data_IF_346881472226
#
_entry.id   IF_346881472226
#
_cell.length_a   1.000
_cell.length_b   1.000
_cell.length_c   1.000
_cell.angle_alpha   90.00
_cell.angle_beta   90.00
_cell.angle_gamma   90.00
#
_symmetry.space_group_name_H-M   'P 1'
#
loop_
_entity.id
_entity.type
_entity.pdbx_description
1 polymer ?
#
# COMPACT_ATOMS: atom_id res chain seq x y z
N UNK A 1 -1.01 -9.52 5.19
CA UNK A 1 -1.06 -9.08 6.58
C UNK A 1 -1.57 -9.53 8.10
N UNK A 2 -2.64 -10.27 7.81
CA UNK A 2 -3.15 -11.25 8.45
C UNK A 2 -3.01 -12.71 8.90
N UNK A 3 -1.75 -13.30 7.82
CA UNK A 3 -0.96 -14.29 8.21
C UNK A 3 0.18 -14.48 8.85
N UNK A 4 0.94 -13.33 8.98
CA UNK A 4 2.48 -12.74 9.56
C UNK A 4 1.97 -12.23 10.70
N UNK A 5 1.18 -11.14 11.07
CA UNK A 5 1.17 -10.31 12.13
C UNK A 5 1.09 -9.19 12.21
N UNK A 6 1.69 -8.27 11.19
CA UNK A 6 2.55 -7.57 10.15
C UNK A 6 1.48 -6.10 10.02
N UNK A 7 1.65 -5.21 10.55
CA UNK A 7 0.68 -3.80 10.06
C UNK A 7 1.31 -3.99 8.14
N UNK A 8 0.79 -4.40 7.62
CA UNK A 8 0.70 -3.68 6.23
C UNK A 8 0.34 -2.64 5.71
N UNK A 9 1.11 -1.29 5.05
CA UNK A 9 0.37 -0.12 4.44
C UNK A 9 0.11 -0.40 2.85
N UNK A 10 -0.73 -0.09 2.18
CA UNK A 10 -0.86 -0.63 0.48
C UNK A 10 -0.99 1.01 0.35
N UNK A 11 -0.17 1.43 -0.65
CA UNK A 11 -0.14 2.46 -1.15
C UNK A 11 -1.19 2.48 -2.84
N UNK A 12 -2.41 2.93 -2.87
CA UNK A 12 -3.15 2.15 -4.10
C UNK A 12 -3.34 3.76 -4.92
N UNK A 13 -3.44 3.48 -6.43
CA UNK A 13 -3.90 4.70 -6.75
C UNK A 13 -5.58 5.14 -6.65
N UNK A 14 -5.90 5.76 -6.60
CA UNK A 14 -7.36 6.21 -6.34
C UNK A 14 -8.56 5.51 -7.51
N UNK A 15 -7.80 5.66 -9.30
CA UNK A 15 -7.92 4.65 -10.45
C UNK A 15 -8.03 2.77 -10.00
N UNK A 16 -7.65 2.84 -8.91
CA UNK A 16 -7.49 1.13 -8.71
C UNK A 16 -8.92 0.99 -8.64
N UNK A 17 -9.38 -0.35 -9.20
CA UNK A 17 -10.60 -1.57 -8.86
C UNK A 17 -10.80 -1.04 -7.70
N UNK A 18 -12.05 -0.61 -7.04
CA UNK A 18 -12.62 -1.17 -5.85
C UNK A 18 -12.64 -2.48 -5.61
N UNK A 19 -12.45 -3.72 -6.11
CA UNK A 19 -12.51 -4.88 -5.71
C UNK A 19 -11.48 -4.95 -5.09
N UNK A 20 -9.97 -4.38 -5.50
CA UNK A 20 -9.06 -5.06 -4.74
C UNK A 20 -8.71 -3.91 -3.91
N UNK A 21 -9.26 -2.77 -3.54
CA UNK A 21 -9.30 -2.32 -2.22
C UNK A 21 -10.18 -3.08 -1.41
N UNK A 22 -11.02 -3.49 -1.70
CA UNK A 22 -12.08 -4.24 -0.40
C UNK A 22 -11.48 -5.34 0.01
N UNK A 23 -11.02 -5.69 -0.63
CA UNK A 23 -9.68 -7.50 -0.50
C UNK A 23 -9.11 -6.59 0.27
N UNK A 24 -7.62 -5.60 0.25
CA UNK A 24 -7.12 -5.01 0.47
C UNK A 24 -7.38 -4.33 2.23
N UNK A 25 -8.16 -4.03 2.63
CA UNK A 25 -9.43 -3.63 3.39
C UNK A 25 -9.57 -4.73 4.24
N UNK A 26 -10.18 -5.65 3.83
CA UNK A 26 -10.93 -7.33 4.80
C UNK A 26 -9.55 -7.67 5.05
N UNK A 27 -8.16 -7.68 4.42
CA UNK A 27 -6.74 -8.28 5.21
C UNK A 27 -6.21 -7.95 6.18
N UNK A 28 -7.03 -6.43 6.38
CA UNK A 28 -6.22 -5.37 7.46
C UNK A 28 -5.14 -4.55 7.39
N UNK A 29 -5.44 -4.32 6.32
CA UNK A 29 -3.89 -3.51 5.89
C UNK A 29 -4.56 -2.55 5.87
N UNK A 30 -3.43 -1.04 5.75
CA UNK A 30 -3.79 0.19 5.45
C UNK A 30 -3.69 0.81 4.56
N UNK A 31 -5.09 1.38 3.72
CA UNK A 31 -5.17 2.08 2.57
C UNK A 31 -4.55 3.23 2.65
N UNK A 32 -3.51 3.37 1.69
CA UNK A 32 -3.34 5.06 1.06
C UNK A 32 -3.65 5.23 -0.52
N UNK A 33 -4.52 5.83 -0.25
CA UNK A 33 -5.11 6.69 -1.73
C UNK A 33 -3.96 7.58 -2.18
N UNK A 34 -3.45 7.68 -3.32
CA UNK A 34 -2.76 8.37 -3.87
C UNK A 34 -2.83 8.47 -5.61
N UNK A 35 -2.61 9.95 -6.37
CA UNK A 35 -2.50 9.94 -7.59
C UNK A 35 -1.48 8.47 -8.30
N UNK A 36 -2.13 8.29 -9.25
CA UNK A 36 -1.03 7.11 -9.89
C UNK A 36 0.77 7.53 -9.78
N UNK A 37 0.96 8.93 -10.79
CA UNK A 37 2.06 9.92 -10.90
C UNK A 37 2.73 9.77 -9.47
N UNK A 38 2.09 10.05 -8.20
CA UNK A 38 2.36 10.29 -7.15
C UNK A 38 3.15 8.93 -6.26
N UNK A 39 2.90 7.73 -6.60
CA UNK A 39 2.50 6.37 -6.03
C UNK A 39 4.17 6.18 -5.52
N UNK A 40 5.11 6.24 -6.08
CA UNK A 40 6.31 6.48 -5.72
C UNK A 40 6.75 7.92 -4.62
N UNK A 41 6.73 9.05 -4.78
CA UNK A 41 6.72 9.49 -3.75
C UNK A 41 6.20 9.82 -2.60
N UNK A 42 4.68 9.10 -2.38
CA UNK A 42 3.88 8.48 -1.29
C UNK A 42 4.75 7.32 -0.84
N UNK A 43 5.00 6.64 -1.61
CA UNK A 43 5.81 5.39 -1.01
C UNK A 43 6.76 5.41 -0.53
N UNK A 44 8.05 6.27 -0.79
CA UNK A 44 9.29 6.95 -0.59
C UNK A 44 8.81 7.78 0.57
N UNK A 45 8.20 8.81 0.84
CA UNK A 45 8.07 9.23 2.16
C UNK A 45 7.42 8.46 3.38
N UNK A 46 6.73 7.69 3.27
CA UNK A 46 6.06 6.50 4.13
C UNK A 46 7.05 5.63 4.34
N UNK A 47 7.86 5.60 3.63
CA UNK A 47 9.47 4.39 3.88
C UNK A 47 10.23 5.79 4.55
N UNK A 48 10.30 6.82 4.65
CA UNK A 48 11.11 7.78 5.30
C UNK A 48 10.79 8.08 6.60
N UNK A 49 9.07 8.59 6.69
CA UNK A 49 8.92 8.83 8.11
C UNK A 49 8.22 7.53 8.82
N UNK A 50 7.97 6.31 8.21
CA UNK A 50 7.81 5.36 9.75
C UNK A 50 8.61 4.00 9.58
N UNK A 51 10.28 4.36 8.50
CA UNK A 51 10.89 3.25 8.23
C UNK A 51 10.27 1.98 8.12
N UNK A 52 9.16 2.07 6.90
CA UNK A 52 8.98 0.99 6.45
C UNK A 52 9.78 0.40 5.23
N UNK A 53 9.36 -1.18 4.92
CA UNK A 53 9.81 -1.74 3.96
C UNK A 53 9.09 -2.00 2.71
N UNK A 54 9.62 -0.76 1.64
CA UNK A 54 8.66 -0.90 1.02
C UNK A 54 8.80 -2.55 -0.30
N UNK A 55 7.88 -2.80 -0.44
CA UNK A 55 7.80 -3.77 -1.05
C UNK A 55 6.99 -3.60 -2.82
N UNK A 56 7.91 -3.90 -3.74
CA UNK A 56 7.23 -2.95 -5.07
C UNK A 56 6.60 -4.24 -5.72
N UNK A 57 5.34 -3.84 -6.60
CA UNK A 57 4.25 -4.87 -6.90
C UNK A 57 4.91 -5.56 -8.12
N UNK A 58 6.21 -5.65 -8.38
CA UNK A 58 6.71 -5.83 -9.67
C UNK A 58 7.98 -6.32 -9.86
N UNK A 59 8.70 -6.50 -8.74
CA UNK A 59 9.92 -7.41 -8.26
C UNK A 59 9.70 -8.67 -7.31
N UNK A 60 9.28 -9.83 -8.67
CA UNK A 60 8.79 -10.90 -8.28
C UNK A 60 7.64 -11.59 -7.70
#
# INVERSE_FOLDING_TARGET
>A
AKLAGVRAVVVMPEDAPAIKRAATAEYGAEIVTCAAIDREKVSADLVAKHGYTLIHPYDN
#
